data_IF_746866993015
#
_entry.id   IF_746866993015
#
_cell.length_a   1.000
_cell.length_b   1.000
_cell.length_c   1.000
_cell.angle_alpha   90.00
_cell.angle_beta   90.00
_cell.angle_gamma   90.00
#
_symmetry.space_group_name_H-M   'P 1'
#
loop_
_entity.id
_entity.type
_entity.pdbx_description
1 polymer ?
#
# COMPACT_ATOMS: atom_id res chain seq x y z
N UNK A 1 -10.25 -0.17 4.18
CA UNK A 1 -9.96 -0.31 5.18
C UNK A 1 -10.23 -1.98 5.45
N UNK A 2 -10.99 -2.50 5.04
CA UNK A 2 -11.37 -4.32 5.12
C UNK A 2 -10.37 -5.25 4.68
N UNK A 3 -9.72 -5.09 3.43
CA UNK A 3 -9.00 -5.27 2.58
C UNK A 3 -7.32 -5.85 3.23
N UNK A 4 -6.93 -4.15 3.83
CA UNK A 4 -5.75 -4.14 4.31
C UNK A 4 -5.91 -5.04 5.94
N UNK A 5 -7.31 -4.97 6.23
CA UNK A 5 -7.26 -5.88 7.71
C UNK A 5 -7.50 -7.60 7.59
N UNK A 6 -8.13 -7.67 6.00
CA UNK A 6 -8.10 -9.34 5.79
C UNK A 6 -6.81 -9.76 4.99
N UNK A 7 -5.95 -9.14 4.48
CA UNK A 7 -4.62 -9.47 4.64
C UNK A 7 -3.55 -9.84 5.39
N UNK A 8 -4.18 -8.63 6.27
CA UNK A 8 -2.82 -9.12 8.11
C UNK A 8 -3.03 -10.29 8.06
N UNK A 9 -4.61 -10.70 8.57
CA UNK A 9 -5.21 -11.61 9.14
C UNK A 9 -4.15 -13.15 8.20
N UNK A 10 -4.77 -13.01 6.96
CA UNK A 10 -4.56 -13.73 6.06
C UNK A 10 -2.63 -14.47 6.22
N UNK A 11 -1.96 -13.40 6.56
CA UNK A 11 -0.48 -13.18 6.44
C UNK A 11 -0.66 -14.09 7.86
N UNK A 12 -0.85 -13.58 9.38
CA UNK A 12 -0.83 -14.14 10.39
C UNK A 12 -1.10 -15.40 10.25
N UNK A 13 -2.24 -16.10 9.60
CA UNK A 13 -2.66 -17.36 9.84
C UNK A 13 -1.46 -18.07 8.41
N UNK A 14 -0.07 -17.66 7.80
CA UNK A 14 0.15 -18.22 6.97
C UNK A 14 0.07 -18.13 5.91
N UNK A 15 -0.97 -17.49 5.16
CA UNK A 15 -1.56 -18.36 3.86
C UNK A 15 -0.65 -16.45 3.37
N UNK A 16 0.55 -16.79 3.21
CA UNK A 16 1.15 -15.08 2.42
C UNK A 16 0.97 -15.01 1.18
N UNK A 17 0.22 -16.27 0.35
CA UNK A 17 -0.01 -15.95 -1.44
C UNK A 17 -1.36 -15.38 -1.24
N UNK A 18 -2.72 -15.58 -0.66
CA UNK A 18 -3.83 -14.52 -0.25
C UNK A 18 -3.23 -13.99 0.46
N UNK A 19 -2.58 -13.34 0.88
CA UNK A 19 -2.30 -12.19 1.29
C UNK A 19 -1.61 -11.55 0.94
N UNK A 20 -0.75 -11.73 0.02
CA UNK A 20 -0.24 -11.00 -0.94
C UNK A 20 -1.36 -10.59 -2.26
N UNK A 21 -1.59 -11.46 -2.31
CA UNK A 21 -3.07 -10.77 -3.95
C UNK A 21 -4.05 -9.82 -3.07
N UNK A 22 -4.48 -9.99 -1.89
CA UNK A 22 -5.41 -9.30 -1.18
C UNK A 22 -4.99 -8.03 -0.77
N UNK A 23 -3.50 -7.51 -0.22
CA UNK A 23 -2.75 -6.47 -0.46
C UNK A 23 -2.82 -5.43 -1.96
N UNK A 24 -2.20 -6.68 -3.15
CA UNK A 24 -2.21 -6.06 -3.99
C UNK A 24 -3.71 -5.32 -4.56
N UNK A 25 -4.94 -5.85 -4.59
CA UNK A 25 -5.83 -5.75 -5.04
C UNK A 25 -6.56 -4.32 -3.72
N UNK A 26 -6.33 -4.16 -2.82
CA UNK A 26 -5.86 -2.97 -2.06
C UNK A 26 -5.54 -2.01 -2.31
N UNK A 27 -4.02 -1.98 -2.89
CA UNK A 27 -3.19 -1.53 -3.30
C UNK A 27 -3.74 -0.41 -4.60
N UNK A 28 -4.27 -1.69 -5.53
CA UNK A 28 -4.82 -1.06 -6.80
C UNK A 28 -5.70 -0.14 -6.51
N UNK A 29 -7.14 -0.82 -5.69
CA UNK A 29 -8.19 0.47 -5.44
C UNK A 29 -8.00 1.53 -5.40
N UNK A 30 -6.76 1.90 -3.96
CA UNK A 30 -6.30 2.92 -3.66
C UNK A 30 -5.88 3.69 -4.57
N UNK A 31 -4.99 3.03 -5.22
CA UNK A 31 -4.05 3.55 -6.59
C UNK A 31 -5.04 4.60 -7.27
N UNK A 32 -6.37 3.72 -7.63
CA UNK A 32 -6.90 4.50 -8.58
C UNK A 32 -7.86 5.63 -8.11
N UNK A 33 -8.28 5.47 -6.49
CA UNK A 33 -9.26 6.51 -5.52
C UNK A 33 -8.06 7.50 -5.41
N UNK A 34 -7.08 7.26 -5.06
CA UNK A 34 -5.60 8.29 -5.16
C UNK A 34 -5.39 9.56 -6.20
N UNK A 35 -5.20 8.75 -7.67
CA UNK A 35 -5.96 9.52 -8.83
C UNK A 35 -6.85 10.62 -9.09
N UNK A 36 -8.24 9.83 -8.68
CA UNK A 36 -9.20 10.67 -9.08
C UNK A 36 -8.98 11.64 -7.34
N UNK A 37 -8.89 11.71 -6.32
CA UNK A 37 -8.91 12.44 -5.27
C UNK A 37 -7.68 11.97 -4.40
N UNK A 38 -6.90 12.76 -4.35
CA UNK A 38 -5.08 12.39 -4.10
C UNK A 38 -5.16 12.80 -2.26
N UNK A 39 -5.74 14.22 -2.06
CA UNK A 39 -5.62 14.48 -0.38
C UNK A 39 -6.76 13.67 0.27
N UNK A 40 -8.14 12.90 -0.22
CA UNK A 40 -8.58 11.69 0.25
C UNK A 40 -8.05 10.43 0.43
N UNK A 41 -7.08 10.26 -0.71
CA UNK A 41 -7.38 8.35 -0.66
C UNK A 41 -5.83 8.56 -0.69
N UNK A 42 -4.89 9.21 -0.46
CA UNK A 42 -3.51 9.08 -0.31
C UNK A 42 -2.88 8.06 0.94
N UNK A 43 -3.60 8.55 2.19
CA UNK A 43 -3.61 7.83 3.44
C UNK A 43 -3.88 6.34 3.34
N UNK A 44 -4.95 6.17 2.78
CA UNK A 44 -5.43 4.76 2.81
C UNK A 44 -4.12 4.38 1.70
N UNK A 45 -3.74 4.59 0.88
CA UNK A 45 -2.81 3.92 -0.35
C UNK A 45 -1.44 4.03 0.48
N UNK A 46 -0.77 5.13 1.11
CA UNK A 46 0.37 4.26 2.16
C UNK A 46 0.20 3.47 2.96
N UNK A 47 -1.16 3.09 3.87
CA UNK A 47 -1.58 1.99 5.07
C UNK A 47 -1.18 0.71 3.55
N UNK A 48 -1.87 0.87 2.57
CA UNK A 48 -1.85 -0.63 1.99
C UNK A 48 -0.50 -0.62 1.57
N UNK A 49 0.21 -0.02 1.12
CA UNK A 49 1.49 -0.19 0.52
C UNK A 49 2.32 -0.54 2.06
N UNK A 50 1.86 -0.19 2.88
CA UNK A 50 2.99 -0.73 4.40
C UNK A 50 2.50 -2.00 4.75
N UNK A 51 1.36 -2.36 4.53
CA UNK A 51 0.34 -3.75 4.69
C UNK A 51 1.19 -4.89 3.57
N UNK A 52 1.36 -4.58 2.50
CA UNK A 52 1.64 -5.21 1.28
C UNK A 52 3.58 -5.93 1.60
N UNK A 53 4.01 -4.68 2.02
CA UNK A 53 5.65 -4.84 1.95
C UNK A 53 6.05 -5.87 3.37
N UNK A 54 4.80 -5.69 4.23
CA UNK A 54 5.14 -5.71 5.60
C UNK A 54 5.21 -7.53 5.22
N UNK A 55 3.90 -7.85 4.24
CA UNK A 55 3.67 -9.24 3.87
C UNK A 55 4.46 -10.00 3.28
N UNK A 56 5.14 -9.05 2.33
CA UNK A 56 6.41 -9.49 1.50
C UNK A 56 7.48 -10.19 2.32
N UNK A 57 8.08 -9.05 3.32
CA UNK A 57 9.33 -9.34 4.34
C UNK A 57 8.59 -11.06 4.94
N UNK A 58 7.57 -10.78 5.71
CA UNK A 58 6.98 -11.85 6.03
C UNK A 58 6.97 -13.67 5.27
N UNK A 59 7.28 -13.30 4.13
CA UNK A 59 7.11 -14.67 2.74
C UNK A 59 8.58 -14.16 2.74
N UNK A 60 9.79 -13.71 2.77
CA UNK A 60 10.82 -14.25 2.82
C UNK A 60 11.35 -12.84 1.47
N UNK A 61 10.25 -11.77 1.18
CA UNK A 61 10.61 -11.27 -0.07
C UNK A 61 11.09 -9.90 0.15
N UNK A 62 12.31 -10.19 1.01
CA UNK A 62 12.94 -8.60 1.24
C UNK A 62 13.10 -7.33 0.35
N UNK A 63 13.57 -7.93 -0.64
CA UNK A 63 13.76 -7.37 -1.95
C UNK A 63 12.46 -6.24 -2.66
N UNK A 64 11.68 -7.17 -2.85
CA UNK A 64 10.18 -6.51 -3.44
C UNK A 64 9.89 -5.31 -2.12
N UNK A 65 9.65 -6.31 -0.97
CA UNK A 65 8.86 -5.12 0.20
C UNK A 65 9.53 -3.92 0.14
N UNK A 66 11.15 -3.57 0.07
CA UNK A 66 11.82 -2.59 -0.21
C UNK A 66 11.52 -1.66 -1.76
N UNK A 67 11.35 -2.28 -2.29
CA UNK A 67 10.77 -1.35 -3.82
C UNK A 67 9.00 -1.15 -3.32
N UNK A 68 8.11 -1.50 -2.57
CA UNK A 68 7.08 -1.37 -2.48
C UNK A 68 7.03 -0.27 -1.32
N UNK A 69 8.20 -0.42 -0.29
CA UNK A 69 8.41 1.17 0.26
C UNK A 69 9.10 2.43 -0.40
N UNK A 70 9.78 1.96 -1.23
CA UNK A 70 10.18 3.34 -1.98
C UNK A 70 9.20 4.02 -2.81
N UNK A 71 8.03 3.14 -3.42
CA UNK A 71 6.64 3.42 -4.30
C UNK A 71 6.20 4.51 -3.09
N UNK A 72 5.58 3.68 -1.96
CA UNK A 72 4.96 4.66 -0.77
C UNK A 72 5.82 6.07 -0.37
N UNK A 73 6.95 5.99 -0.57
CA UNK A 73 7.91 7.33 -0.57
C UNK A 73 7.36 8.45 -1.79
N UNK A 74 7.44 7.90 -2.86
CA UNK A 74 7.36 8.41 -4.22
C UNK A 74 5.80 8.97 -3.99
N UNK A 75 4.90 7.99 -3.87
CA UNK A 75 3.70 8.68 -3.59
C UNK A 75 3.52 9.97 -2.26
N UNK A 76 4.42 9.60 -1.43
CA UNK A 76 3.91 10.87 -0.58
C UNK A 76 4.47 12.05 -0.92
N UNK A 77 6.15 11.90 -1.53
CA UNK A 77 6.67 13.33 -2.21
C UNK A 77 5.41 13.64 -2.68
N UNK A 78 5.43 12.79 -4.45
CA UNK A 78 4.20 13.76 -5.23
C UNK A 78 2.83 14.51 -4.17
N UNK A 79 2.05 14.05 -3.33
CA UNK A 79 0.93 14.30 -2.92
C UNK A 79 1.48 15.95 -2.07
N UNK A 80 2.63 16.07 -1.73
CA UNK A 80 3.60 17.50 -0.89
C UNK A 80 3.25 18.46 -2.26
N UNK A 81 4.01 17.50 -3.27
CA UNK A 81 4.44 18.73 -4.52
C UNK A 81 3.10 19.08 -5.00
N UNK A 82 1.89 18.02 -4.70
CA UNK A 82 1.03 18.64 -5.26
C UNK A 82 -0.38 19.84 -4.70
N UNK A 83 0.10 19.32 -2.97
CA UNK A 83 -0.50 20.10 -2.34
C UNK A 83 0.16 21.54 -1.95
N UNK A 84 1.72 21.38 -2.40
CA UNK A 84 1.72 23.04 -2.40
C UNK A 84 2.09 23.48 -3.60
N UNK A 85 2.25 23.29 -4.65
CA UNK A 85 1.37 24.08 -5.57
C UNK A 85 0.42 24.74 -6.01
N UNK A 86 -0.67 24.23 -5.03
CA UNK A 86 -1.92 24.96 -5.37
C UNK A 86 -2.21 26.08 -3.90
N UNK A 87 -1.33 26.57 -3.67
CA UNK A 87 -0.93 28.00 -2.67
C UNK A 87 -0.76 28.78 -3.64
#
# INVERSE_FOLDING_TARGET
>A
MSLNNLANRLADNGQHHEALQTAQEATNLYRTLAKHNPAAYTPALTRSLNTYADILERSGNTKEAARIRKERDEVLKRMKETEEGRV
#
